data_IF_592575746002
#
_entry.id   IF_592575746002
#
_cell.length_a   1.000
_cell.length_b   1.000
_cell.length_c   1.000
_cell.angle_alpha   90.00
_cell.angle_beta   90.00
_cell.angle_gamma   90.00
#
_symmetry.space_group_name_H-M   'P 1'
#
loop_
_entity.id
_entity.type
_entity.pdbx_description
1 polymer ?
#
# COMPACT_ATOMS: atom_id res chain seq x y z
N UNK A 1 -10.83 10.09 -1.93
CA UNK A 1 -10.51 10.89 -2.66
C UNK A 1 -10.66 11.04 -4.23
N UNK A 2 -10.79 10.32 -4.38
CA UNK A 2 -10.60 9.63 -6.43
C UNK A 2 -12.10 10.09 -6.68
N UNK A 3 -13.54 9.72 -5.19
CA UNK A 3 -15.05 9.93 -5.92
C UNK A 3 -15.08 10.87 -6.01
N UNK A 4 -14.32 11.92 -4.90
CA UNK A 4 -14.89 13.10 -5.06
C UNK A 4 -14.06 14.07 -6.35
N UNK A 5 -12.74 14.10 -6.50
CA UNK A 5 -12.39 14.26 -7.66
C UNK A 5 -13.15 14.17 -8.99
N UNK A 6 -13.47 12.55 -8.93
CA UNK A 6 -14.21 12.43 -10.61
C UNK A 6 -15.44 12.91 -10.60
N UNK A 7 -16.23 13.07 -9.39
CA UNK A 7 -17.73 13.89 -8.89
C UNK A 7 -17.74 15.42 -9.15
N UNK A 8 -16.47 15.94 -8.85
CA UNK A 8 -16.78 17.43 -8.52
C UNK A 8 -17.38 18.33 -10.13
N UNK A 9 -18.19 18.70 -9.11
CA UNK A 9 -19.33 19.81 -10.42
C UNK A 9 -18.57 20.98 -11.37
N UNK A 10 -16.64 21.15 -11.05
CA UNK A 10 -15.98 22.07 -11.84
C UNK A 10 -14.98 21.41 -11.44
N UNK A 11 -14.13 22.05 -12.99
CA UNK A 11 -12.94 21.26 -12.78
C UNK A 11 -11.91 21.86 -11.78
N UNK A 12 -11.67 22.97 -11.12
CA UNK A 12 -11.56 23.72 -10.08
C UNK A 12 -11.56 23.10 -9.05
N UNK A 13 -12.43 22.45 -8.44
CA UNK A 13 -12.92 21.91 -7.47
C UNK A 13 -11.85 20.29 -7.31
N UNK A 14 -12.53 19.64 -8.61
CA UNK A 14 -11.80 18.58 -9.16
C UNK A 14 -10.36 18.81 -8.73
N UNK A 15 -9.54 19.92 -9.05
CA UNK A 15 -7.72 19.62 -9.37
C UNK A 15 -7.40 20.04 -8.05
N UNK A 16 -8.35 20.54 -6.55
CA UNK A 16 -8.12 20.70 -5.11
C UNK A 16 -8.53 19.09 -4.81
N UNK A 17 -9.34 18.44 -5.50
CA UNK A 17 -9.83 16.88 -4.89
C UNK A 17 -8.54 16.34 -5.08
N UNK A 18 -8.23 16.02 -6.38
CA UNK A 18 -6.92 15.26 -6.66
C UNK A 18 -6.13 15.77 -6.14
N UNK A 19 -5.32 17.61 -6.00
CA UNK A 19 -4.06 18.03 -5.38
C UNK A 19 -3.89 16.90 -3.99
N UNK A 20 -5.14 17.52 -2.91
CA UNK A 20 -5.26 16.98 -1.52
C UNK A 20 -4.87 15.37 -1.72
N UNK A 21 -5.65 14.71 -2.54
CA UNK A 21 -5.85 13.13 -2.83
C UNK A 21 -3.92 12.82 -2.94
N UNK A 22 -3.52 13.61 -3.84
CA UNK A 22 -2.26 13.17 -4.26
C UNK A 22 -1.06 12.96 -2.69
N UNK A 23 -1.72 14.00 -2.15
CA UNK A 23 -0.28 14.36 -1.06
C UNK A 23 -0.57 12.72 -0.37
N UNK A 24 -1.96 12.66 0.75
CA UNK A 24 -2.20 11.20 1.22
C UNK A 24 -1.55 9.98 0.49
N UNK A 25 -1.87 10.13 -1.22
CA UNK A 25 -1.25 9.25 -1.73
C UNK A 25 0.63 8.75 -1.77
N UNK A 26 1.05 10.08 -1.48
CA UNK A 26 2.18 10.17 -1.35
C UNK A 26 2.64 9.48 -0.20
N UNK A 27 2.40 9.71 1.00
CA UNK A 27 2.34 9.41 2.18
C UNK A 27 1.87 7.73 2.83
N UNK A 28 0.93 7.27 1.54
CA UNK A 28 1.07 5.55 2.15
C UNK A 28 1.94 4.89 1.60
N UNK A 29 2.49 4.55 1.14
CA UNK A 29 3.90 3.94 0.52
C UNK A 29 4.75 3.68 1.74
N UNK A 30 5.09 5.49 2.10
CA UNK A 30 5.98 6.19 3.47
C UNK A 30 5.34 5.07 4.51
N UNK A 31 3.79 5.50 4.83
CA UNK A 31 3.66 4.49 6.38
C UNK A 31 3.33 2.81 6.17
N UNK A 32 3.39 2.27 5.17
CA UNK A 32 3.53 1.06 5.21
C UNK A 32 5.28 0.85 5.68
N UNK A 33 5.69 1.73 4.91
CA UNK A 33 7.80 1.50 5.58
C UNK A 33 8.00 1.56 6.67
N UNK A 34 7.25 2.68 7.35
CA UNK A 34 7.32 2.78 9.16
C UNK A 34 6.86 1.59 9.65
N UNK A 35 5.54 1.28 9.09
CA UNK A 35 5.11 -0.04 9.87
C UNK A 35 5.94 -1.26 9.48
N UNK A 36 6.70 -1.85 8.71
CA UNK A 36 7.95 -2.65 8.48
C UNK A 36 8.85 -2.18 9.61
N UNK A 37 9.11 -0.78 9.50
CA UNK A 37 10.79 -0.66 10.44
C UNK A 37 10.59 -0.62 11.88
N UNK A 38 8.87 -0.37 12.50
CA UNK A 38 8.26 -0.65 13.85
C UNK A 38 8.56 -1.96 14.30
N UNK A 39 7.98 -2.82 12.86
CA UNK A 39 7.91 -4.33 13.61
C UNK A 39 9.27 -4.80 13.43
N UNK A 40 10.29 -3.94 13.05
CA UNK A 40 12.14 -4.68 12.97
C UNK A 40 12.25 -4.01 14.25
N UNK A 41 12.58 -2.62 14.87
CA UNK A 41 13.01 -1.85 16.16
C UNK A 41 11.79 -1.03 16.04
N UNK A 42 11.28 -0.63 17.47
CA UNK A 42 10.57 0.49 17.55
C UNK A 42 11.57 1.86 18.17
N UNK A 43 11.65 3.16 16.74
CA UNK A 43 12.01 4.03 17.46
C UNK A 43 11.59 4.77 16.38
N UNK A 44 10.99 6.59 17.00
CA UNK A 44 10.41 7.57 16.58
C UNK A 44 11.84 8.04 15.29
N UNK A 45 13.33 7.73 14.99
CA UNK A 45 14.09 7.72 13.56
C UNK A 45 13.69 7.30 12.70
N UNK A 46 12.14 5.98 12.59
CA UNK A 46 11.43 5.63 11.60
C UNK A 46 10.58 6.31 10.93
N UNK A 47 10.08 7.18 11.57
CA UNK A 47 9.38 8.64 11.00
C UNK A 47 10.05 9.31 9.87
N UNK A 48 11.26 9.34 10.20
CA UNK A 48 12.29 10.12 8.73
C UNK A 48 11.68 9.57 7.65
N UNK A 49 11.24 8.51 7.49
CA UNK A 49 10.54 7.72 6.13
C UNK A 49 9.74 8.73 5.77
N UNK A 50 9.34 9.58 6.27
CA UNK A 50 7.99 10.34 5.81
C UNK A 50 8.47 11.87 5.02
N UNK A 51 9.86 12.37 5.33
CA UNK A 51 10.46 13.54 4.83
C UNK A 51 10.26 13.72 3.14
N UNK A 52 10.63 12.41 2.25
CA UNK A 52 10.38 12.65 1.13
C UNK A 52 9.39 12.52 1.01
N UNK A 53 8.21 11.82 1.35
CA UNK A 53 6.55 11.71 0.64
C UNK A 53 6.07 13.69 1.53
N UNK A 54 6.33 14.10 2.63
CA UNK A 54 5.77 15.51 2.87
C UNK A 54 6.69 16.56 1.96
N UNK A 55 7.53 16.57 1.42
CA UNK A 55 8.41 17.39 0.69
C UNK A 55 7.81 17.29 -0.74
N UNK A 56 7.17 16.18 -1.39
CA UNK A 56 6.57 16.07 -2.17
C UNK A 56 5.60 16.14 -2.67
N UNK A 57 4.53 16.21 -0.97
CA UNK A 57 3.40 16.96 -1.13
C UNK A 57 3.27 18.79 -0.83
N UNK A 58 4.31 18.84 -0.43
CA UNK A 58 4.57 20.22 -0.28
C UNK A 58 4.70 21.01 -2.05
N UNK A 59 5.69 20.43 -2.43
CA UNK A 59 5.73 20.84 -3.88
C UNK A 59 4.49 20.39 -4.94
N UNK A 60 3.57 19.78 -4.44
CA UNK A 60 2.32 19.17 -5.16
C UNK A 60 1.71 20.52 -4.79
N UNK A 61 1.63 21.20 -3.52
CA UNK A 61 0.04 22.15 -3.13
C UNK A 61 0.88 23.83 -3.71
N UNK A 62 2.51 23.46 -4.11
CA UNK A 62 2.70 25.10 -4.74
C UNK A 62 2.87 25.47 -5.85
N UNK A 63 3.30 24.09 -6.72
CA UNK A 63 3.25 23.44 -8.16
C UNK A 63 2.10 23.36 -9.13
N UNK A 64 0.50 23.01 -8.05
CA UNK A 64 -0.22 22.75 -8.87
C UNK A 64 -0.42 21.98 -10.21
N UNK A 65 0.52 20.59 -9.76
CA UNK A 65 0.86 19.59 -11.34
C UNK A 65 -0.42 19.19 -12.13
N UNK A 66 -1.62 19.43 -11.81
CA UNK A 66 -2.11 18.58 -12.38
C UNK A 66 -3.09 19.29 -13.27
N UNK A 67 -3.16 18.88 -14.49
CA UNK A 67 -4.65 19.41 -15.61
C UNK A 67 -5.70 18.19 -15.42
N UNK A 68 -6.91 18.95 -15.78
CA UNK A 68 -8.73 17.63 -15.08
C UNK A 68 -8.46 17.88 -16.82
N UNK A 69 -9.82 17.03 -17.00
CA UNK A 69 -10.24 16.31 -18.42
C UNK A 69 -11.64 16.04 -17.91
N UNK A 70 -12.50 16.28 -18.45
CA UNK A 70 -13.65 15.96 -18.13
C UNK A 70 -13.74 14.67 -19.61
N UNK A 71 -14.38 13.27 -18.76
CA UNK A 71 -14.14 12.09 -19.67
C UNK A 71 -15.73 11.23 -19.51
N UNK A 72 -16.14 9.98 -19.69
CA UNK A 72 -17.18 9.39 -19.92
C UNK A 72 -17.36 8.95 -17.83
N UNK A 73 -16.27 8.73 -17.47
CA UNK A 73 -16.37 8.07 -15.82
C UNK A 73 -15.78 9.13 -15.16
N UNK A 74 -16.39 10.70 -15.87
CA UNK A 74 -16.22 11.96 -14.82
C UNK A 74 -14.53 12.47 -15.13
N UNK A 75 -14.03 13.83 -14.06
CA UNK A 75 -12.89 14.14 -14.10
C UNK A 75 -12.04 12.89 -14.44
N UNK A 76 -10.67 13.00 -14.99
CA UNK A 76 -9.54 12.81 -15.53
C UNK A 76 -8.32 13.65 -14.80
N UNK A 77 -7.21 12.72 -14.70
CA UNK A 77 -6.01 14.13 -14.80
C UNK A 77 -4.85 13.47 -15.38
N UNK A 78 -3.87 14.77 -15.83
CA UNK A 78 -2.90 14.08 -16.28
C UNK A 78 -1.94 14.69 -15.47
N UNK A 79 -0.58 15.10 -16.09
CA UNK A 79 0.52 15.87 -15.35
C UNK A 79 0.77 17.28 -16.25
N UNK A 80 0.92 18.45 -15.49
CA UNK A 80 1.08 19.43 -16.24
C UNK A 80 2.75 19.87 -16.63
N UNK A 81 3.84 19.34 -15.64
CA UNK A 81 5.29 19.17 -15.95
C UNK A 81 5.74 17.44 -15.76
N UNK A 82 6.53 17.43 -16.85
CA UNK A 82 7.16 15.89 -17.15
C UNK A 82 8.24 15.91 -15.93
N UNK A 83 9.29 16.39 -15.74
CA UNK A 83 9.41 16.60 -14.22
C UNK A 83 9.15 16.24 -13.30
N UNK A 84 7.87 16.71 -12.73
CA UNK A 84 7.02 16.81 -11.68
C UNK A 84 6.52 14.94 -11.87
N UNK A 85 6.47 14.40 -13.04
CA UNK A 85 5.90 13.08 -13.19
C UNK A 85 7.23 12.26 -12.55
N UNK A 86 8.35 12.38 -13.51
CA UNK A 86 9.55 11.87 -13.36
C UNK A 86 10.06 11.88 -11.78
N UNK A 87 10.15 13.13 -11.19
CA UNK A 87 10.23 13.08 -9.26
C UNK A 87 9.17 12.08 -9.17
N UNK A 88 8.28 12.00 -8.80
CA UNK A 88 6.72 11.07 -8.79
C UNK A 88 7.16 9.67 -8.65
N UNK A 89 7.55 9.35 -9.71
CA UNK A 89 7.54 7.73 -10.16
C UNK A 89 9.12 7.18 -9.47
N UNK A 90 10.60 8.32 -9.63
CA UNK A 90 11.66 7.70 -8.87
C UNK A 90 11.23 7.70 -7.06
N UNK A 91 10.51 8.70 -6.72
CA UNK A 91 10.11 8.56 -5.38
C UNK A 91 9.29 7.38 -5.17
N UNK A 92 8.29 7.03 -5.35
CA UNK A 92 7.77 6.11 -5.88
C UNK A 92 8.67 4.32 -5.84
N UNK A 93 9.04 4.05 -6.91
CA UNK A 93 10.16 3.36 -6.91
C UNK A 93 10.79 3.45 -5.81
N UNK A 94 11.25 4.32 -5.19
CA UNK A 94 12.60 4.12 -4.19
C UNK A 94 11.71 3.97 -3.02
N UNK A 95 10.32 3.53 -2.82
CA UNK A 95 9.74 3.32 -1.47
C UNK A 95 8.96 1.99 -1.99
N UNK A 96 8.91 1.69 -3.50
CA UNK A 96 8.67 0.13 -3.28
C UNK A 96 9.71 -0.22 -3.04
N UNK A 97 11.10 -0.35 -3.74
CA UNK A 97 12.15 -1.09 -3.23
C UNK A 97 12.63 -1.12 -1.83
N UNK A 98 12.35 0.12 -0.95
CA UNK A 98 12.53 -0.09 0.50
C UNK A 98 11.67 -0.47 0.99
N UNK A 99 10.38 -0.86 0.60
CA UNK A 99 9.16 -1.91 1.20
C UNK A 99 9.56 -2.89 1.39
N UNK A 100 9.28 -3.32 0.11
CA UNK A 100 10.43 -4.80 -0.52
C UNK A 100 11.48 -5.67 0.00
N UNK A 101 12.40 -4.89 0.11
CA UNK A 101 13.56 -4.90 1.12
C UNK A 101 13.63 -5.56 2.34
N UNK A 102 12.50 -4.39 2.72
CA UNK A 102 12.35 -4.34 4.79
C UNK A 102 11.40 -5.61 4.94
N UNK A 103 10.19 -5.46 3.96
CA UNK A 103 9.33 -6.58 3.78
C UNK A 103 9.83 -7.95 3.52
N UNK A 104 10.48 -8.35 2.82
CA UNK A 104 11.49 -9.32 2.52
C UNK A 104 12.41 -9.58 3.65
N UNK A 105 12.72 -9.13 4.38
CA UNK A 105 13.94 -9.05 6.00
C UNK A 105 13.10 -8.92 6.74
N UNK A 106 12.11 -9.05 6.70
CA UNK A 106 10.44 -9.13 8.22
C UNK A 106 10.31 -10.48 7.94
N UNK A 107 10.08 -11.26 6.79
CA UNK A 107 9.58 -12.70 6.43
C UNK A 107 10.74 -13.05 6.80
N UNK A 108 11.76 -13.40 6.11
CA UNK A 108 13.17 -13.99 6.88
C UNK A 108 13.72 -14.38 8.04
N UNK A 109 13.53 -13.06 8.65
CA UNK A 109 13.79 -12.85 10.12
C UNK A 109 12.84 -13.44 11.45
N UNK A 110 11.50 -13.27 10.90
CA UNK A 110 10.28 -14.04 11.40
C UNK A 110 10.75 -14.67 12.84
N UNK A 111 10.38 -14.55 14.39
CA UNK A 111 10.67 -15.55 14.97
C UNK A 111 9.31 -16.93 14.77
N UNK A 112 8.33 -16.31 14.60
CA UNK A 112 7.39 -17.82 14.56
C UNK A 112 6.81 -17.80 13.07
N UNK A 113 6.20 -18.79 12.96
CA UNK A 113 5.92 -19.27 11.87
C UNK A 113 4.38 -18.55 11.21
N UNK A 114 3.32 -18.16 12.13
CA UNK A 114 2.59 -17.47 12.05
C UNK A 114 2.91 -16.10 11.69
N UNK A 115 4.20 -15.37 12.54
CA UNK A 115 4.07 -14.40 11.71
C UNK A 115 4.89 -14.38 10.46
N UNK A 116 5.82 -15.55 10.29
CA UNK A 116 6.07 -15.23 8.69
C UNK A 116 4.73 -15.41 7.65
N UNK A 117 3.92 -16.14 8.17
CA UNK A 117 2.68 -16.27 7.27
C UNK A 117 1.80 -15.15 6.98
N UNK A 118 1.69 -13.84 8.35
CA UNK A 118 1.35 -12.73 8.65
C UNK A 118 2.23 -11.75 6.91
N UNK A 119 3.30 -11.88 7.63
CA UNK A 119 4.05 -10.63 6.67
C UNK A 119 4.35 -11.27 5.26
N UNK A 120 4.40 -12.47 5.29
CA UNK A 120 4.51 -12.84 3.98
C UNK A 120 3.02 -12.67 3.21
N UNK A 121 1.76 -12.98 3.45
CA UNK A 121 0.72 -11.97 3.10
C UNK A 121 0.40 -11.16 2.46
N UNK A 122 0.89 -10.00 3.84
CA UNK A 122 1.41 -8.75 3.88
C UNK A 122 2.21 -8.18 2.33
N UNK A 123 3.31 -8.99 2.23
CA UNK A 123 4.26 -8.54 1.30
C UNK A 123 3.59 -8.73 -0.15
N UNK A 124 3.09 -10.31 -0.31
CA UNK A 124 2.33 -10.55 -1.68
C UNK A 124 1.09 -9.54 -1.85
N UNK A 125 0.21 -9.14 -0.97
CA UNK A 125 -0.68 -8.23 -1.07
C UNK A 125 -0.27 -7.05 -1.52
N UNK A 126 0.62 -6.51 -0.71
CA UNK A 126 1.56 -4.84 -1.22
C UNK A 126 2.05 -5.36 -2.81
N UNK A 127 2.73 -6.50 -2.93
CA UNK A 127 3.30 -6.60 -4.04
C UNK A 127 2.56 -6.41 -5.48
N UNK A 128 1.21 -7.39 -5.08
CA UNK A 128 0.34 -7.73 -6.01
C UNK A 128 -0.42 -6.63 -6.61
N UNK A 129 -1.02 -6.00 -5.52
CA UNK A 129 -1.97 -4.47 -4.86
C UNK A 129 -1.50 -3.97 -5.37
N UNK A 130 -0.22 -3.51 -5.38
CA UNK A 130 0.04 -1.70 -5.14
C UNK A 130 1.31 -1.43 -6.69
N UNK A 131 1.90 -2.56 -6.23
CA UNK A 131 3.29 -2.80 -7.44
C UNK A 131 2.80 -2.96 -8.83
N UNK A 132 1.83 -3.76 -8.87
CA UNK A 132 1.10 -4.46 -10.35
C UNK A 132 0.23 -3.31 -10.42
N UNK A 133 -0.99 -3.85 -9.64
CA UNK A 133 -2.28 -3.85 -10.43
C UNK A 133 -2.60 -1.73 -10.42
N UNK A 134 -2.01 -1.22 -9.23
CA UNK A 134 -2.05 0.37 -9.14
C UNK A 134 -0.96 1.01 -9.90
N UNK A 135 0.27 0.48 -10.24
CA UNK A 135 0.79 1.11 -10.96
C UNK A 135 0.41 0.84 -12.46
N UNK A 136 -0.15 -0.51 -13.19
CA UNK A 136 -0.26 -0.74 -14.25
C UNK A 136 -1.72 0.35 -14.50
N UNK A 137 -2.63 0.39 -13.73
CA UNK A 137 -3.81 1.20 -13.87
C UNK A 137 -3.46 2.78 -13.62
N UNK A 138 -2.49 3.68 -12.93
CA UNK A 138 -1.99 4.48 -12.67
C UNK A 138 -1.85 4.77 -14.55
N UNK A 139 -0.70 4.28 -15.03
CA UNK A 139 0.27 4.08 -16.32
C UNK A 139 -1.03 3.98 -17.10
N UNK A 140 -1.92 3.08 -17.74
CA UNK A 140 -2.81 3.39 -18.38
C UNK A 140 -3.81 4.70 -18.45
N UNK A 141 -3.74 5.20 -17.08
CA UNK A 141 -5.01 6.52 -16.59
C UNK A 141 -4.19 7.84 -17.20
N UNK A 142 -2.79 7.91 -17.02
CA UNK A 142 -1.54 8.58 -17.57
C UNK A 142 -1.91 8.80 -18.83
N UNK A 143 -1.78 7.96 -19.98
CA UNK A 143 -1.46 7.44 -20.99
C UNK A 143 -2.94 7.51 -22.00
N UNK A 144 -3.84 6.82 -21.25
CA UNK A 144 -5.55 7.12 -22.14
C UNK A 144 -6.03 7.79 -20.96
N UNK A 145 -6.47 8.66 -21.41
CA UNK A 145 -6.83 9.70 -20.20
C UNK A 145 -8.77 9.38 -20.06
N UNK A 146 -9.64 8.61 -20.87
CA UNK A 146 -10.65 7.86 -20.91
C UNK A 146 -10.27 6.50 -20.31
N UNK A 147 -9.52 5.98 -19.70
CA UNK A 147 -9.50 4.75 -19.17
C UNK A 147 -10.40 4.28 -18.32
N UNK A 148 -10.87 3.33 -17.77
CA UNK A 148 -11.60 3.65 -16.43
C UNK A 148 -10.88 3.48 -14.96
N UNK A 149 -11.02 4.41 -14.23
CA UNK A 149 -10.87 4.13 -12.60
C UNK A 149 -10.53 3.04 -12.01
N UNK A 150 -10.32 1.82 -12.42
CA UNK A 150 -10.00 0.80 -11.35
C UNK A 150 -9.14 1.03 -10.09
N UNK A 151 -8.55 1.94 -9.92
CA UNK A 151 -8.07 2.38 -8.50
C UNK A 151 -8.44 1.94 -7.24
N UNK A 152 -9.73 2.33 -7.12
CA UNK A 152 -11.10 2.42 -6.10
C UNK A 152 -11.40 0.84 -5.77
N UNK A 153 -11.15 -0.04 -6.91
CA UNK A 153 -11.74 -1.36 -6.87
C UNK A 153 -10.67 -2.49 -6.58
N UNK A 154 -9.13 -1.81 -7.11
CA UNK A 154 -7.99 -2.54 -6.47
C UNK A 154 -8.06 -1.80 -5.25
N UNK A 155 -7.77 -0.72 -4.58
CA UNK A 155 -7.69 -0.42 -3.16
C UNK A 155 -8.29 -1.31 -2.38
N UNK A 156 -9.29 -1.72 -2.61
CA UNK A 156 -10.60 -2.35 -1.97
C UNK A 156 -10.19 -3.83 -1.59
N UNK A 157 -10.00 -4.61 -2.90
CA UNK A 157 -9.21 -6.31 -2.60
C UNK A 157 -8.03 -5.99 -2.16
N UNK A 158 -7.12 -5.07 -2.33
CA UNK A 158 -5.52 -4.68 -1.50
C UNK A 158 -5.78 -4.72 0.32
N UNK A 159 -7.13 -3.91 0.65
CA UNK A 159 -7.87 -3.59 1.84
C UNK A 159 -8.05 -5.14 2.62
N UNK A 160 -9.26 -5.50 1.63
CA UNK A 160 -9.60 -6.68 2.25
C UNK A 160 -8.49 -8.16 2.28
N UNK A 161 -7.48 -8.15 1.51
CA UNK A 161 -6.03 -8.82 1.54
C UNK A 161 -5.72 -8.66 3.08
N UNK A 162 -5.52 -7.30 3.22
CA UNK A 162 -4.31 -7.07 4.26
C UNK A 162 -5.75 -7.14 5.84
N UNK A 163 -6.47 -7.34 5.78
CA UNK A 163 -7.46 -7.17 6.50
C UNK A 163 -7.55 -9.12 6.83
N UNK A 164 -8.16 -9.90 6.28
CA UNK A 164 -7.56 -11.26 5.89
C UNK A 164 -6.46 -12.26 6.75
N UNK A 165 -5.14 -10.80 6.34
CA UNK A 165 -3.86 -11.46 6.92
C UNK A 165 -3.63 -11.34 8.35
N UNK A 166 -4.62 -9.87 8.93
CA UNK A 166 -4.48 -9.58 10.27
C UNK A 166 -5.30 -10.28 11.09
N UNK A 167 -6.34 -11.21 10.49
CA UNK A 167 -7.73 -11.95 10.92
C UNK A 167 -6.99 -13.55 10.93
N UNK A 168 -5.61 -14.05 10.15
CA UNK A 168 -4.64 -14.81 10.67
C UNK A 168 -5.07 -15.28 11.91
N UNK A 169 -5.79 -16.83 12.95
CA UNK A 169 -4.92 -17.21 14.33
C UNK A 169 -4.23 -18.14 13.60
N UNK A 170 -3.32 -18.53 14.83
CA UNK A 170 -2.39 -19.85 14.82
C UNK A 170 -3.68 -20.78 14.94
N UNK A 171 -3.27 -21.87 13.75
CA UNK A 171 -3.89 -23.49 14.25
C UNK A 171 -2.85 -23.98 14.32
N UNK A 172 -2.51 -24.73 15.46
CA UNK A 172 -1.56 -25.73 15.87
C UNK A 172 -2.19 -26.59 14.72
N UNK A 173 -1.57 -26.93 13.75
CA UNK A 173 -2.12 -28.15 13.21
C UNK A 173 -2.04 -29.43 13.76
N UNK A 174 -3.36 -30.09 13.30
CA UNK A 174 -3.44 -31.29 14.14
C UNK A 174 -3.23 -32.49 13.95
N UNK A 175 -1.99 -32.21 15.06
CA UNK A 175 -0.61 -33.78 14.97
C UNK A 175 -0.47 -33.84 16.72
N UNK A 176 -1.36 -33.62 17.56
CA UNK A 176 -1.71 -34.28 18.95
C UNK A 176 -2.65 -35.05 18.86
N UNK A 177 -2.19 -36.35 18.28
CA UNK A 177 -3.14 -37.65 18.67
C UNK A 177 -2.26 -37.85 20.20
N UNK A 178 -2.80 -37.45 21.11
CA UNK A 178 -3.11 -37.39 22.30
C UNK A 178 -2.49 -39.29 23.17
N UNK A 179 -1.45 -39.04 23.21
CA UNK A 179 -0.79 -40.08 23.78
C UNK A 179 -1.23 -40.71 24.77
N UNK A 180 -1.84 -42.48 24.56
CA UNK A 180 -2.67 -43.46 26.04
C UNK A 180 -1.62 -42.79 27.04
N UNK A 181 -2.84 -42.84 27.93
CA UNK A 181 -2.58 -42.82 29.55
C UNK A 181 -1.62 -43.97 29.64
N UNK A 182 -0.71 -43.85 30.62
CA UNK A 182 0.08 -45.10 31.54
C UNK A 182 -1.00 -45.74 31.72
N UNK A 183 -1.18 -47.08 31.73
CA UNK A 183 -1.75 -48.04 32.32
C UNK A 183 -1.41 -48.40 33.75
N UNK A 184 -1.97 -47.66 34.39
CA UNK A 184 -1.23 -47.86 36.04
C UNK A 184 -1.32 -49.35 36.51
N UNK A 185 -0.25 -49.89 36.32
CA UNK A 185 0.22 -51.36 36.59
C UNK A 185 -0.30 -51.44 37.87
N UNK A 186 -1.63 -52.69 37.76
CA UNK A 186 -1.68 -53.33 39.19
C UNK A 186 -0.66 -54.36 39.60
N UNK A 187 0.00 -53.60 40.61
CA UNK A 187 0.70 -54.28 41.47
C UNK A 187 0.38 -55.30 42.59
N UNK A 188 0.59 -56.83 42.38
CA UNK A 188 0.25 -58.07 42.99
C UNK A 188 -0.59 -58.11 44.57
#
# INVERSE_FOLDING_TARGET
>A
MAFFHRNAPTAELSTDFITVGAIFGYTFPAFLLITFLMFKKQTLRNLLVLIPALIMGVITLFAFPFRVFWTEFGWSYGYAYTWYFTAFVILNLAYIAANLVVGINLVRSAATELLRKKFKLLLISYFLFYVVAISITNMLLVYYINYPPFGGIISTLAFLAIAWAISLKFEPGGGEKSLPAPSEGKKL
#
